data_IF_350589433622
#
_entry.id   IF_350589433622
#
_cell.length_a   1.000
_cell.length_b   1.000
_cell.length_c   1.000
_cell.angle_alpha   90.00
_cell.angle_beta   90.00
_cell.angle_gamma   90.00
#
_symmetry.space_group_name_H-M   'P 1'
#
loop_
_entity.id
_entity.type
_entity.pdbx_description
1 polymer ?
#
# COMPACT_ATOMS: atom_id res chain seq x y z
N UNK A 1 -12.74 -5.05 -19.06
CA UNK A 1 -11.05 -4.52 -18.86
C UNK A 1 -11.09 -4.21 -17.13
N UNK A 2 -10.12 -4.50 -16.52
CA UNK A 2 -10.06 -3.33 -15.35
C UNK A 2 -9.77 -2.13 -15.28
N UNK A 3 -10.30 -0.83 -14.54
CA UNK A 3 -9.99 0.52 -14.64
C UNK A 3 -9.44 0.52 -13.36
N UNK A 4 -8.18 1.06 -13.03
CA UNK A 4 -7.16 1.44 -11.68
C UNK A 4 -7.42 3.02 -11.65
N UNK A 5 -8.01 3.82 -10.75
CA UNK A 5 -7.90 5.17 -10.28
C UNK A 5 -6.91 5.63 -9.46
N UNK A 6 -5.38 5.94 -9.69
CA UNK A 6 -4.60 6.18 -8.95
C UNK A 6 -3.25 6.97 -9.82
N UNK A 7 -2.60 7.41 -8.73
CA UNK A 7 -1.35 7.99 -9.35
C UNK A 7 -0.26 7.85 -8.80
N UNK A 8 0.98 8.27 -9.60
CA UNK A 8 2.58 8.12 -9.03
C UNK A 8 2.57 8.18 -7.34
N UNK A 9 3.74 8.12 -6.78
CA UNK A 9 4.05 7.76 -5.39
C UNK A 9 2.60 7.48 -4.47
N UNK A 10 1.79 6.80 -4.72
CA UNK A 10 0.47 6.38 -4.04
C UNK A 10 0.90 5.01 -3.96
N UNK A 11 -0.74 4.71 -2.97
CA UNK A 11 -1.01 3.32 -2.65
C UNK A 11 -0.95 2.31 -3.86
N UNK A 12 -1.61 3.05 -5.12
CA UNK A 12 -2.05 2.58 -6.40
C UNK A 12 -1.15 1.70 -6.95
N UNK A 13 0.12 1.77 -6.84
CA UNK A 13 1.63 1.07 -7.19
C UNK A 13 1.26 -0.58 -7.08
N UNK A 14 0.56 -0.59 -5.46
CA UNK A 14 0.17 -2.27 -5.19
C UNK A 14 -1.03 -2.56 -6.24
N UNK A 15 -1.84 -2.01 -6.25
CA UNK A 15 -2.91 -3.08 -7.25
C UNK A 15 -2.62 -2.91 -8.53
N UNK A 16 -1.20 -2.27 -9.03
CA UNK A 16 -0.33 -2.02 -10.65
C UNK A 16 0.18 -3.49 -10.67
N UNK A 17 0.80 -3.44 -9.53
CA UNK A 17 1.72 -5.19 -9.36
C UNK A 17 0.84 -6.11 -9.20
N UNK A 18 -0.64 -6.03 -8.39
CA UNK A 18 -1.27 -6.87 -8.73
C UNK A 18 -1.75 -7.62 -9.97
N UNK A 19 -2.76 -6.23 -10.46
CA UNK A 19 -3.28 -6.42 -11.88
C UNK A 19 -2.20 -7.63 -13.13
N UNK A 20 -0.80 -6.87 -12.90
CA UNK A 20 0.26 -7.24 -13.66
C UNK A 20 0.49 -8.88 -13.48
N UNK A 21 0.41 -9.04 -12.55
CA UNK A 21 0.74 -10.48 -11.65
C UNK A 21 -0.23 -11.31 -12.22
N UNK A 22 -2.04 -10.53 -12.15
CA UNK A 22 -3.21 -11.58 -12.64
C UNK A 22 -3.11 -11.53 -14.27
N UNK A 23 -2.06 -11.21 -14.97
CA UNK A 23 -2.30 -11.39 -16.65
C UNK A 23 -3.50 -10.57 -16.91
N UNK A 24 -4.13 -9.89 -16.14
CA UNK A 24 -5.48 -9.16 -16.90
C UNK A 24 -4.98 -8.57 -17.55
N UNK A 25 -6.50 -7.67 -18.70
CA UNK A 25 -5.90 -6.44 -19.50
C UNK A 25 -6.87 -5.26 -18.45
N UNK A 26 -5.88 -4.50 -18.18
CA UNK A 26 -6.62 -3.50 -17.20
C UNK A 26 -5.93 -1.74 -17.83
N UNK A 27 -6.28 -0.89 -17.53
CA UNK A 27 -5.68 0.64 -17.65
C UNK A 27 -5.47 1.15 -16.31
N UNK A 28 -4.93 2.12 -16.00
CA UNK A 28 -5.05 3.88 -15.16
C UNK A 28 -5.57 4.26 -16.11
N UNK A 29 -6.66 5.40 -14.80
CA UNK A 29 -6.99 6.36 -15.00
C UNK A 29 -5.98 7.44 -13.72
N UNK A 30 -5.49 8.57 -14.15
CA UNK A 30 -4.81 9.37 -13.36
C UNK A 30 -5.93 10.20 -12.66
N UNK A 31 -5.82 9.94 -11.63
CA UNK A 31 -6.64 10.96 -10.01
C UNK A 31 -5.81 10.72 -8.75
N UNK A 32 -6.50 11.46 -7.74
CA UNK A 32 -6.17 11.59 -7.14
C UNK A 32 -7.17 12.98 -5.82
N UNK A 33 -7.45 12.83 -4.87
CA UNK A 33 -8.50 13.96 -4.20
C UNK A 33 -7.63 15.07 -3.69
N UNK A 34 -6.53 15.20 -4.15
CA UNK A 34 -5.14 16.76 -4.00
C UNK A 34 -5.22 16.86 -5.26
N UNK A 35 -5.57 16.70 -6.39
CA UNK A 35 -5.33 17.25 -8.00
C UNK A 35 -6.50 17.19 -8.28
N UNK A 36 -7.09 18.54 -9.09
CA UNK A 36 -8.45 18.55 -9.61
C UNK A 36 -8.11 18.08 -11.46
N UNK A 37 -9.46 17.26 -12.09
CA UNK A 37 -8.93 17.04 -13.02
C UNK A 37 -10.00 16.07 -13.70
N UNK A 38 -10.47 15.61 -14.82
CA UNK A 38 -11.30 14.49 -14.94
C UNK A 38 -11.43 13.37 -14.27
N UNK A 39 -10.16 12.65 -14.06
CA UNK A 39 -10.17 11.65 -13.48
C UNK A 39 -10.72 11.51 -11.95
N UNK A 40 -9.90 12.98 -10.99
CA UNK A 40 -10.59 13.13 -9.87
C UNK A 40 -11.77 13.48 -10.03
N UNK A 41 -12.78 13.76 -11.19
CA UNK A 41 -14.10 14.29 -10.96
C UNK A 41 -14.85 12.94 -11.34
N UNK A 42 -14.23 11.91 -12.18
CA UNK A 42 -14.72 10.42 -12.30
C UNK A 42 -14.46 9.71 -11.22
N UNK A 43 -13.47 9.77 -10.58
CA UNK A 43 -13.56 9.24 -8.70
C UNK A 43 -14.60 9.32 -8.11
N UNK A 44 -14.61 11.34 -7.97
CA UNK A 44 -15.53 11.36 -7.16
C UNK A 44 -17.11 11.26 -7.51
N UNK A 45 -17.03 9.99 -8.38
CA UNK A 45 -18.70 10.06 -9.09
C UNK A 45 -18.50 8.31 -7.97
N UNK A 46 -17.78 7.94 -8.10
CA UNK A 46 -17.73 6.46 -7.78
C UNK A 46 -16.81 6.13 -6.99
N UNK A 47 -16.45 7.04 -5.84
CA UNK A 47 -15.92 6.75 -4.48
C UNK A 47 -15.93 8.15 -4.02
N UNK A 48 -17.19 8.39 -2.88
CA UNK A 48 -17.56 9.87 -2.01
C UNK A 48 -16.22 10.07 -1.56
N UNK A 49 -15.46 8.98 -1.02
CA UNK A 49 -14.78 9.66 -0.03
C UNK A 49 -12.72 10.16 -1.04
N UNK A 50 -12.97 10.05 -2.30
CA UNK A 50 -12.29 10.48 -3.27
C UNK A 50 -10.27 9.43 -2.84
N UNK A 51 -10.70 8.91 -2.38
CA UNK A 51 -9.34 7.97 -1.57
C UNK A 51 -8.64 7.01 -3.13
N UNK A 52 -7.68 6.74 -3.45
CA UNK A 52 -6.79 5.85 -4.26
C UNK A 52 -6.23 5.20 -3.68
N UNK A 53 -6.19 3.82 -4.03
CA UNK A 53 -6.36 3.01 -5.66
C UNK A 53 -7.99 3.15 -4.99
N UNK A 54 -8.74 2.99 -6.48
CA UNK A 54 -10.32 3.30 -6.64
C UNK A 54 -9.93 1.90 -7.82
N UNK A 55 -10.49 0.83 -7.77
CA UNK A 55 -10.87 -0.83 -8.84
C UNK A 55 -11.87 -0.46 -9.10
N UNK A 56 -12.27 -0.24 -10.73
CA UNK A 56 -13.53 -1.15 -11.08
C UNK A 56 -12.98 -2.32 -12.02
N UNK A 57 -14.21 -3.23 -11.79
CA UNK A 57 -13.74 -4.71 -12.41
C UNK A 57 -14.79 -4.50 -13.78
N UNK A 58 -14.34 -5.63 -14.49
CA UNK A 58 -14.58 -5.50 -15.57
C UNK A 58 -16.72 -5.07 -16.01
N UNK A 59 -17.38 -5.78 -14.58
CA UNK A 59 -18.78 -5.58 -14.98
C UNK A 59 -19.23 -4.51 -14.19
N UNK A 60 -17.83 -3.48 -13.91
CA UNK A 60 -18.51 -2.38 -13.21
C UNK A 60 -18.66 -2.25 -11.85
N UNK A 61 -18.90 -3.20 -11.06
CA UNK A 61 -17.75 -3.24 -9.75
C UNK A 61 -16.95 -2.03 -9.26
N UNK A 62 -17.14 -1.40 -8.16
CA UNK A 62 -16.38 -0.69 -7.72
C UNK A 62 -15.61 -1.02 -6.16
N UNK A 63 -14.80 -1.62 -6.06
CA UNK A 63 -13.68 -1.78 -5.33
C UNK A 63 -12.75 -0.52 -4.57
N UNK A 64 -13.00 -0.37 -3.22
CA UNK A 64 -12.11 0.51 -2.30
C UNK A 64 -11.16 -0.02 -1.42
N UNK A 65 -10.44 0.31 -0.81
CA UNK A 65 -9.32 0.17 0.12
C UNK A 65 -8.44 -0.93 -0.42
N UNK A 66 -7.01 -0.44 -0.52
CA UNK A 66 -5.82 -1.16 -1.13
C UNK A 66 -6.02 -3.24 -0.45
N UNK A 67 -5.91 -3.29 0.78
CA UNK A 67 -6.13 -4.61 1.11
C UNK A 67 -7.16 -5.41 0.91
N UNK A 68 -8.37 -4.87 0.52
CA UNK A 68 -9.73 -5.65 0.01
C UNK A 68 -9.19 -5.87 -1.61
N UNK A 69 -8.97 -4.63 -2.42
CA UNK A 69 -8.81 -4.95 -4.01
C UNK A 69 -7.36 -6.06 -3.97
N UNK A 70 -6.77 -6.60 -3.26
CA UNK A 70 -5.59 -7.82 -3.14
C UNK A 70 -6.22 -8.77 -2.74
N UNK A 71 -6.54 -9.16 -1.91
CA UNK A 71 -7.75 -10.16 -1.55
C UNK A 71 -8.78 -10.37 -2.45
N UNK A 72 -9.43 -9.25 -3.47
CA UNK A 72 -10.40 -9.85 -4.20
C UNK A 72 -9.54 -10.48 -5.76
N UNK A 73 -8.66 -9.62 -6.10
CA UNK A 73 -7.36 -10.24 -7.05
C UNK A 73 -6.66 -11.38 -6.67
N UNK A 74 -6.36 -11.66 -5.55
CA UNK A 74 -5.70 -12.97 -4.93
C UNK A 74 -6.91 -13.96 -5.03
N UNK A 75 -7.96 -14.17 -4.52
CA UNK A 75 -9.51 -15.09 -4.70
C UNK A 75 -9.73 -15.13 -6.33
N UNK A 76 -9.66 -14.09 -7.02
CA UNK A 76 -10.04 -13.91 -8.53
C UNK A 76 -9.46 -14.90 -9.50
N UNK A 77 -7.98 -14.70 -9.38
CA UNK A 77 -6.67 -15.20 -9.63
C UNK A 77 -5.54 -16.12 -8.73
N UNK A 78 -6.40 -17.17 -8.41
CA UNK A 78 -5.24 -17.84 -7.66
C UNK A 78 -3.91 -17.72 -8.12
N UNK A 79 -3.56 -18.53 -9.50
CA UNK A 79 -2.53 -18.50 -10.38
C UNK A 79 -1.64 -17.10 -10.69
N UNK A 80 -1.80 -16.35 -9.66
CA UNK A 80 -1.52 -14.83 -9.21
C UNK A 80 -0.50 -15.16 -8.09
N UNK A 81 -0.72 -16.15 -7.59
CA UNK A 81 0.19 -16.70 -6.01
C UNK A 81 0.18 -15.45 -5.38
N UNK A 82 -0.71 -14.80 -5.43
CA UNK A 82 -1.26 -13.18 -4.13
C UNK A 82 -1.53 -13.57 -2.89
N UNK A 83 -2.11 -14.70 -3.02
CA UNK A 83 -2.47 -15.15 -1.70
C UNK A 83 -1.76 -16.89 -1.18
N UNK A 84 -0.81 -16.95 -2.10
CA UNK A 84 0.10 -18.14 -1.89
C UNK A 84 0.63 -18.32 -0.69
N UNK A 85 0.37 -19.04 0.27
CA UNK A 85 1.27 -19.32 1.50
C UNK A 85 0.74 -19.65 2.39
N UNK A 86 0.50 -19.47 3.70
CA UNK A 86 -0.20 -19.15 5.10
C UNK A 86 -1.44 -18.06 4.51
N UNK A 87 -2.51 -18.18 3.97
CA UNK A 87 -3.90 -17.49 3.79
C UNK A 87 -3.83 -16.86 5.26
N UNK A 88 -4.33 -17.48 6.03
CA UNK A 88 -4.50 -16.59 7.05
C UNK A 88 -3.70 -15.70 7.92
N UNK A 89 -2.31 -15.71 7.86
CA UNK A 89 -1.05 -14.81 8.21
C UNK A 89 -0.97 -13.68 7.01
N UNK A 90 -1.67 -14.30 5.55
CA UNK A 90 -1.55 -13.00 4.75
C UNK A 90 -3.10 -12.04 4.73
N UNK A 91 -4.08 -12.35 5.22
CA UNK A 91 -4.57 -11.64 5.29
C UNK A 91 -4.95 -10.63 6.64
N UNK A 92 -4.33 -11.66 7.99
CA UNK A 92 -3.76 -10.71 8.89
C UNK A 92 -2.94 -10.42 8.94
N UNK A 93 -1.97 -9.83 7.97
CA UNK A 93 -0.78 -9.17 8.26
C UNK A 93 -1.00 -7.73 7.35
N UNK A 94 -2.07 -8.24 6.02
CA UNK A 94 -2.62 -7.46 5.14
C UNK A 94 -3.64 -6.07 5.93
N UNK A 95 -4.64 -6.38 6.63
CA UNK A 95 -5.57 -6.17 7.41
C UNK A 95 -4.49 -5.15 9.07
N UNK A 96 -3.61 -5.56 8.94
CA UNK A 96 -2.22 -5.07 9.83
C UNK A 96 -1.99 -3.88 9.65
N UNK A 97 -1.42 -3.81 8.18
CA UNK A 97 -0.85 -2.59 7.63
C UNK A 97 -1.78 -1.92 7.13
N UNK A 98 -3.03 -2.13 7.06
CA UNK A 98 -4.35 -1.18 6.67
C UNK A 98 -4.88 -0.50 7.60
N UNK A 99 -4.92 -0.98 8.80
CA UNK A 99 -5.58 -0.49 10.23
C UNK A 99 -4.09 0.13 11.69
N UNK A 100 -3.22 -0.31 11.42
CA UNK A 100 -1.94 0.11 12.36
C UNK A 100 -1.09 1.22 11.07
N UNK A 101 -0.81 0.85 10.20
CA UNK A 101 0.61 1.42 9.93
C UNK A 101 -0.18 2.70 8.81
N UNK A 102 -1.11 2.38 7.79
CA UNK A 102 -1.22 3.07 6.87
C UNK A 102 -2.59 4.16 7.30
N UNK A 103 -3.32 3.82 8.21
CA UNK A 103 -4.15 4.85 9.08
C UNK A 103 -3.61 5.87 9.40
N UNK A 104 -1.80 5.60 10.50
CA UNK A 104 -1.32 6.10 10.89
C UNK A 104 -0.69 7.57 10.14
N UNK A 105 -0.28 7.28 9.07
CA UNK A 105 0.42 7.67 7.74
C UNK A 105 -1.09 8.15 7.47
N UNK A 106 -2.02 8.17 6.98
CA UNK A 106 -3.15 9.00 7.28
C UNK A 106 -3.44 10.06 8.24
N UNK A 107 -3.23 9.98 9.31
CA UNK A 107 -3.36 11.07 10.49
C UNK A 107 -2.39 11.74 10.55
N UNK A 108 -0.96 11.39 10.00
CA UNK A 108 0.31 12.32 10.27
C UNK A 108 0.09 13.36 8.74
N UNK A 109 0.03 13.00 7.83
CA UNK A 109 -0.59 13.34 6.15
C UNK A 109 -1.64 14.73 6.54
N UNK A 110 -3.08 14.52 7.23
CA UNK A 110 -3.72 15.02 7.52
C UNK A 110 -4.11 15.17 8.99
N UNK A 111 -3.52 15.94 9.71
CA UNK A 111 -4.22 15.28 11.18
C UNK A 111 -5.33 16.55 11.42
N UNK A 112 -5.34 17.34 10.67
CA UNK A 112 -6.61 18.25 10.75
C UNK A 112 -8.26 17.34 10.53
N UNK A 113 -8.14 16.06 10.01
CA UNK A 113 -9.11 15.94 10.01
C UNK A 113 -9.69 15.20 11.33
N UNK A 114 -8.82 15.22 12.02
CA UNK A 114 -8.96 14.64 13.72
C UNK A 114 -9.29 16.19 14.39
N UNK A 115 -8.24 16.97 14.53
CA UNK A 115 -8.34 18.26 15.39
C UNK A 115 -9.13 19.78 14.69
N UNK A 116 -9.58 19.49 13.71
CA UNK A 116 -9.94 20.27 12.91
C UNK A 116 -9.32 21.89 12.56
N UNK A 117 -9.81 22.69 12.97
CA UNK A 117 -8.51 23.88 13.09
C UNK A 117 -7.81 24.32 14.43
N UNK A 118 -7.54 23.63 15.01
CA UNK A 118 -6.77 23.63 16.63
C UNK A 118 -5.06 24.48 16.33
N UNK A 119 -4.55 24.74 17.01
CA UNK A 119 -3.57 25.32 16.89
C UNK A 119 -2.06 24.46 16.19
N UNK A 120 -1.28 25.11 15.74
CA UNK A 120 -0.01 24.21 14.42
C UNK A 120 0.19 23.37 16.06
N UNK A 121 0.73 23.58 17.14
CA UNK A 121 1.27 23.18 18.11
C UNK A 121 0.54 21.65 18.38
N UNK A 122 -0.50 21.78 18.39
CA UNK A 122 -1.47 20.71 18.72
C UNK A 122 -1.19 19.47 17.40
N UNK A 123 -1.34 20.04 16.41
CA UNK A 123 -0.86 19.20 14.79
C UNK A 123 -0.07 18.47 15.50
N UNK A 124 1.35 19.37 15.49
CA UNK A 124 2.72 19.08 15.70
C UNK A 124 2.75 17.87 17.14
N UNK A 125 2.05 18.27 17.47
CA UNK A 125 2.06 16.71 18.81
C UNK A 125 1.31 16.00 18.38
N UNK A 126 0.07 15.31 18.01
CA UNK A 126 -0.30 14.72 17.10
C UNK A 126 0.35 13.62 16.14
N UNK A 127 1.00 14.56 15.40
CA UNK A 127 1.82 14.03 14.11
C UNK A 127 2.95 13.12 14.86
N UNK A 128 3.55 14.07 16.10
CA UNK A 128 4.81 13.57 16.77
C UNK A 128 4.49 12.22 17.00
N UNK A 129 3.08 11.81 18.02
CA UNK A 129 2.61 11.03 18.98
C UNK A 129 2.75 9.59 17.60
N UNK A 130 1.84 9.92 16.71
CA UNK A 130 1.14 9.05 15.85
C UNK A 130 2.42 8.56 15.13
N UNK A 131 3.82 9.13 14.36
CA UNK A 131 4.88 9.08 13.85
C UNK A 131 5.69 7.93 14.48
N UNK A 132 5.39 8.02 16.01
CA UNK A 132 6.37 7.06 16.90
C UNK A 132 5.46 5.77 17.09
N UNK A 133 3.98 5.88 17.23
CA UNK A 133 3.10 4.73 17.24
C UNK A 133 3.51 4.02 15.72
N UNK A 134 3.25 4.38 14.68
CA UNK A 134 3.70 3.75 13.67
C UNK A 134 4.90 2.96 13.29
N UNK A 135 5.96 3.64 13.70
CA UNK A 135 7.29 2.93 13.50
C UNK A 135 7.31 2.09 14.55
N UNK A 136 6.67 1.67 16.25
CA UNK A 136 6.62 0.55 16.85
C UNK A 136 5.61 -0.40 16.51
N UNK A 137 4.70 -0.13 15.26
CA UNK A 137 3.68 -0.68 14.40
C UNK A 137 4.60 -1.48 13.83
N UNK A 138 5.46 -1.04 12.82
CA UNK A 138 5.96 -1.50 11.95
C UNK A 138 7.66 -2.56 12.35
N UNK A 139 7.79 -2.15 13.79
CA UNK A 139 9.24 -3.20 14.32
C UNK A 139 7.94 -4.35 14.56
N UNK A 140 6.96 -4.20 15.25
CA UNK A 140 5.37 -5.26 15.90
C UNK A 140 5.33 -6.43 14.19
N UNK A 141 5.40 -5.63 13.37
CA UNK A 141 4.74 -6.24 11.60
C UNK A 141 6.35 -7.05 11.67
N UNK A 142 7.32 -6.62 11.60
CA UNK A 142 8.65 -7.25 11.45
C UNK A 142 8.84 -8.79 12.46
N UNK A 143 8.39 -8.45 13.29
CA UNK A 143 8.64 -9.78 14.25
C UNK A 143 7.49 -10.91 13.91
N UNK A 144 6.14 -10.06 13.63
CA UNK A 144 5.38 -11.22 13.93
C UNK A 144 4.94 -12.12 11.73
N UNK A 145 5.85 -10.67 10.98
CA UNK A 145 5.17 -11.35 9.42
C UNK A 145 6.41 -11.70 8.48
N UNK A 146 7.63 -11.30 9.63
CA UNK A 146 8.60 -11.54 8.43
C UNK A 146 8.47 -12.59 7.03
N UNK A 147 8.30 -13.68 7.91
CA UNK A 147 8.54 -15.22 6.94
C UNK A 147 7.21 -15.58 6.37
N UNK A 148 6.19 -14.16 6.12
CA UNK A 148 4.60 -14.25 5.85
C UNK A 148 5.02 -13.71 4.32
N UNK A 149 5.58 -12.68 3.82
CA UNK A 149 5.87 -11.38 2.48
C UNK A 149 5.92 -12.58 1.13
N UNK A 150 6.47 -14.02 1.18
CA UNK A 150 6.64 -14.95 -0.14
C UNK A 150 5.90 -16.03 -0.21
N UNK A 151 5.81 -16.45 -1.73
CA UNK A 151 4.69 -17.74 -1.86
C UNK A 151 6.36 -18.26 -1.80
N UNK A 152 5.80 -19.73 -1.86
CA UNK A 152 7.03 -20.65 -1.81
C UNK A 152 8.05 -20.83 -2.89
N UNK A 153 7.36 -19.66 -4.35
CA UNK A 153 8.51 -19.68 -5.26
C UNK A 153 9.12 -18.71 -4.90
N UNK A 154 8.91 -17.87 -4.21
CA UNK A 154 10.07 -17.02 -3.91
C UNK A 154 8.73 -15.57 -4.99
N UNK A 155 8.51 -15.30 -4.94
CA UNK A 155 7.48 -14.40 -5.71
C UNK A 155 6.76 -13.30 -4.55
N UNK A 156 6.72 -12.18 -4.27
CA UNK A 156 6.39 -11.37 -3.25
C UNK A 156 4.78 -11.64 -3.32
N UNK A 157 4.29 -11.82 -1.95
CA UNK A 157 2.53 -12.08 -2.10
C UNK A 157 1.92 -10.50 -2.07
N UNK A 158 0.61 -10.64 -1.88
CA UNK A 158 0.06 -9.63 -1.78
C UNK A 158 0.73 -8.96 -0.76
N UNK A 159 1.06 -9.65 0.38
CA UNK A 159 1.35 -9.02 1.85
C UNK A 159 2.63 -8.21 1.91
N UNK A 160 3.41 -8.62 0.96
CA UNK A 160 4.85 -8.34 0.17
C UNK A 160 4.99 -6.80 0.05
N UNK A 161 4.33 -7.41 -1.06
CA UNK A 161 3.97 -5.78 -2.42
C UNK A 161 3.08 -5.06 -0.90
N UNK A 162 1.74 -5.10 -0.23
CA UNK A 162 1.62 -4.00 0.69
C UNK A 162 2.78 -3.89 1.60
N UNK A 163 3.61 -4.50 2.27
CA UNK A 163 4.34 -4.02 3.12
C UNK A 163 5.68 -2.98 2.68
N UNK A 164 6.21 -3.81 1.12
CA UNK A 164 7.04 -2.90 0.98
C UNK A 164 6.65 -1.38 0.19
N UNK A 165 5.33 -1.56 -0.53
CA UNK A 165 5.13 -0.16 -0.64
C UNK A 165 4.43 0.99 0.62
N UNK A 166 4.30 0.79 1.64
CA UNK A 166 3.74 1.41 2.71
C UNK A 166 4.51 1.64 3.36
N UNK A 167 5.64 0.70 3.84
CA UNK A 167 6.99 1.18 4.66
C UNK A 167 7.55 2.04 4.43
N UNK A 168 7.51 2.60 2.48
CA UNK A 168 8.35 4.00 1.84
C UNK A 168 8.03 5.08 2.74
N UNK A 169 6.67 5.43 3.46
CA UNK A 169 6.25 6.48 3.91
C UNK A 169 6.61 6.73 5.88
N UNK A 170 6.82 7.84 5.56
CA UNK A 170 6.95 8.61 7.48
C UNK A 170 8.38 7.41 7.63
N UNK A 171 9.79 7.66 6.78
CA UNK A 171 10.96 7.14 7.81
C UNK A 171 10.72 5.87 8.13
N UNK A 172 9.81 5.15 7.69
CA UNK A 172 9.75 3.59 8.08
C UNK A 172 10.89 2.51 7.90
N UNK A 173 11.67 2.95 6.67
CA UNK A 173 12.55 2.01 6.00
C UNK A 173 13.65 2.09 7.17
N UNK A 174 13.94 3.77 7.49
CA UNK A 174 14.91 3.94 8.15
C UNK A 174 15.03 3.40 9.27
N UNK A 175 13.90 3.51 9.91
CA UNK A 175 13.33 2.84 11.53
C UNK A 175 13.95 1.31 11.28
N UNK A 176 13.34 0.27 10.08
CA UNK A 176 13.56 -0.92 10.51
C UNK A 176 14.85 -1.33 10.15
N UNK A 177 15.71 -0.66 9.35
CA UNK A 177 16.60 -0.84 8.81
C UNK A 177 17.89 -0.68 10.44
N UNK A 178 17.30 -0.15 11.22
CA UNK A 178 18.29 0.21 12.47
C UNK A 178 17.73 -0.77 13.56
N UNK A 179 16.24 -1.09 13.50
CA UNK A 179 15.58 -1.96 14.31
C UNK A 179 15.07 -2.98 14.36
N UNK A 180 15.26 -3.54 12.62
CA UNK A 180 14.81 -5.16 12.13
C UNK A 180 15.48 -4.85 11.21
N UNK A 181 16.49 -5.33 10.67
CA UNK A 181 17.76 -4.98 9.54
C UNK A 181 17.27 -6.48 8.88
N UNK A 182 17.33 -7.58 9.45
CA UNK A 182 16.80 -8.75 8.94
C UNK A 182 15.22 -8.85 7.97
N UNK A 183 14.44 -7.81 8.52
CA UNK A 183 13.19 -7.65 7.94
C UNK A 183 13.77 -6.45 6.49
N UNK A 184 14.35 -5.25 7.07
CA UNK A 184 14.53 -4.70 6.33
C UNK A 184 15.32 -5.49 4.61
N UNK A 185 15.94 -6.54 4.87
CA UNK A 185 16.75 -6.56 3.50
C UNK A 185 15.51 -7.69 3.21
N UNK A 186 14.48 -8.25 3.85
CA UNK A 186 13.21 -8.80 3.18
C UNK A 186 12.23 -7.76 2.51
N UNK A 187 12.12 -6.60 2.85
CA UNK A 187 11.39 -5.98 1.66
C UNK A 187 12.59 -5.64 0.52
N UNK A 188 13.57 -5.16 0.79
CA UNK A 188 14.57 -5.07 -0.10
C UNK A 188 14.52 -6.13 -1.28
N UNK A 189 14.47 -6.91 -0.57
CA UNK A 189 14.07 -8.34 -1.83
C UNK A 189 12.46 -8.69 -2.46
N UNK A 190 11.51 -7.95 -1.91
CA UNK A 190 10.38 -7.42 -2.44
C UNK A 190 10.42 -6.32 -3.80
N UNK A 191 11.44 -5.51 -3.50
CA UNK A 191 11.85 -4.59 -4.29
C UNK A 191 12.46 -4.52 -5.05
N UNK A 192 13.18 -5.50 -5.23
CA UNK A 192 13.82 -6.14 -6.44
C UNK A 192 13.43 -7.30 -7.73
N UNK A 193 12.27 -8.09 -6.88
CA UNK A 193 11.38 -8.51 -7.77
C UNK A 193 10.96 -8.23 -9.05
N UNK A 194 11.57 -8.86 -9.93
CA UNK A 194 11.22 -8.31 -11.81
C UNK A 194 9.67 -7.71 -11.81
N UNK A 195 8.52 -8.01 -11.35
CA UNK A 195 7.66 -7.53 -11.60
C UNK A 195 7.20 -6.12 -10.65
N UNK A 196 7.93 -6.02 -9.21
CA UNK A 196 7.97 -5.06 -8.43
C UNK A 196 8.73 -3.91 -8.48
N UNK A 197 9.64 -3.80 -9.18
CA UNK A 197 10.90 -2.85 -9.50
C UNK A 197 10.39 -2.01 -10.37
N UNK A 198 10.13 -2.22 -11.53
CA UNK A 198 9.60 -1.30 -12.82
C UNK A 198 8.42 -0.44 -12.30
N UNK A 199 7.69 -0.98 -11.65
CA UNK A 199 6.44 -0.04 -10.79
C UNK A 199 6.86 0.92 -9.94
N UNK A 200 8.00 0.25 -8.96
CA UNK A 200 8.61 1.45 -7.51
C UNK A 200 9.32 2.30 -8.44
N UNK A 201 10.17 1.75 -9.21
CA UNK A 201 11.25 2.98 -9.72
C UNK A 201 10.00 4.51 -10.52
N UNK A 202 9.00 3.32 -11.34
CA UNK A 202 7.83 4.80 -12.01
C UNK A 202 7.77 5.54 -11.00
N UNK A 203 6.84 4.98 -9.76
CA UNK A 203 6.42 5.55 -8.88
C UNK A 203 7.13 6.58 -7.53
N UNK A 204 8.65 5.64 -7.73
CA UNK A 204 9.40 6.88 -6.84
C UNK A 204 10.76 6.72 -7.94
N UNK A 205 11.30 7.82 -8.58
CA UNK A 205 12.64 7.55 -9.28
C UNK A 205 13.95 7.81 -8.77
N UNK A 206 13.14 8.91 -7.20
CA UNK A 206 14.61 9.21 -7.17
C UNK A 206 14.61 7.84 -5.41
N UNK A 207 13.73 7.40 -5.15
CA UNK A 207 14.29 6.29 -4.27
C UNK A 207 15.30 5.43 -4.30
N UNK A 208 16.43 5.88 -3.36
CA UNK A 208 17.63 5.03 -3.23
C UNK A 208 17.17 3.68 -1.94
N UNK A 209 17.78 2.51 -2.60
CA UNK A 209 17.10 1.28 -2.24
C UNK A 209 18.31 1.25 -0.94
N UNK A 210 17.89 1.36 0.38
CA UNK A 210 18.78 1.10 1.71
C UNK A 210 18.66 -0.15 2.43
#
# INVERSE_FOLDING_TARGET
MYTLYGIDESGSCMIEIALQRCAVPWHRVDASSWQDGEGSEALARINPLKQIPTLVTPDGQVLTESAAILIHLGLEFPASDLLAGNRAQILRGLLYIAANCYSAIGIIDYPQRWLGNADEAVQAQLVTGTRRYLHQAWVVFADQFADQLFASNNAPNALGIMAAAVSRWDDAREVLSALAPGFAQTLVQVDTDPVVAPVFARHWPEWEVS
#
